data_IF_632737630985
#
_entry.id   IF_632737630985
#
_cell.length_a   1.000
_cell.length_b   1.000
_cell.length_c   1.000
_cell.angle_alpha   90.00
_cell.angle_beta   90.00
_cell.angle_gamma   90.00
#
_symmetry.space_group_name_H-M   'P 1'
#
loop_
_entity.id
_entity.type
_entity.pdbx_description
1 polymer ?
#
# COMPACT_ATOMS: atom_id res chain seq x y z
N UNK A 1 9.56 -7.72 2.98
CA UNK A 1 8.66 -6.60 2.36
C UNK A 1 8.61 -6.62 0.94
N UNK A 2 9.77 -6.01 0.14
CA UNK A 2 9.97 -5.49 -0.64
C UNK A 2 10.31 -6.67 -1.68
N UNK A 3 11.25 -7.86 -0.80
CA UNK A 3 11.18 -8.86 -1.53
C UNK A 3 9.46 -9.74 -2.39
N UNK A 4 8.55 -9.16 -1.51
CA UNK A 4 7.30 -9.79 -1.88
C UNK A 4 6.92 -8.73 -2.80
N UNK A 5 6.77 -7.63 -3.21
CA UNK A 5 6.55 -6.53 -4.17
C UNK A 5 7.06 -6.78 -5.58
N UNK A 6 8.78 -6.66 -5.25
CA UNK A 6 9.83 -6.78 -6.14
C UNK A 6 9.53 -8.03 -6.87
N UNK A 7 9.19 -9.38 -6.45
CA UNK A 7 8.45 -10.78 -6.83
C UNK A 7 7.46 -10.40 -7.95
N UNK A 8 6.41 -9.84 -7.18
CA UNK A 8 5.34 -9.48 -8.14
C UNK A 8 5.33 -8.84 -8.85
N UNK A 9 6.17 -7.56 -9.36
CA UNK A 9 5.92 -6.83 -9.97
C UNK A 9 7.03 -7.27 -11.15
N UNK A 10 7.79 -7.83 -10.74
CA UNK A 10 8.77 -9.07 -11.89
C UNK A 10 7.44 -9.83 -12.54
N UNK A 11 6.96 -10.69 -12.00
CA UNK A 11 5.47 -11.21 -12.71
C UNK A 11 4.84 -10.58 -13.55
N UNK A 12 4.69 -9.47 -13.07
CA UNK A 12 3.84 -8.33 -13.98
C UNK A 12 4.62 -8.04 -15.09
N UNK A 13 6.20 -7.32 -15.23
CA UNK A 13 6.90 -7.53 -15.62
C UNK A 13 7.14 -8.43 -17.17
N UNK A 14 7.16 -9.58 -16.67
CA UNK A 14 6.75 -10.81 -17.67
C UNK A 14 5.74 -11.14 -18.54
N UNK A 15 4.82 -10.85 -17.87
CA UNK A 15 3.85 -10.89 -18.37
C UNK A 15 3.39 -9.64 -19.41
N UNK A 16 3.88 -8.53 -19.15
CA UNK A 16 3.85 -7.16 -20.18
C UNK A 16 4.89 -7.35 -21.43
N UNK A 17 5.91 -8.38 -20.98
CA UNK A 17 6.56 -8.78 -22.33
C UNK A 17 6.14 -9.91 -23.08
N UNK A 18 5.21 -10.38 -23.19
CA UNK A 18 4.31 -11.56 -23.72
C UNK A 18 4.51 -12.63 -23.23
N UNK A 19 5.65 -13.39 -22.47
CA UNK A 19 5.66 -14.58 -22.16
C UNK A 19 4.77 -15.28 -21.51
N UNK A 20 3.87 -14.44 -20.88
CA UNK A 20 2.22 -15.29 -20.29
C UNK A 20 1.35 -15.20 -21.05
N UNK A 21 1.46 -14.20 -22.82
CA UNK A 21 0.30 -13.86 -23.64
C UNK A 21 -0.32 -15.24 -24.05
N UNK A 22 -1.54 -15.63 -23.41
CA UNK A 22 -1.88 -16.64 -24.77
C UNK A 22 -2.28 -16.19 -26.38
N UNK A 23 -2.24 -16.79 -26.80
CA UNK A 23 -2.06 -16.26 -28.39
C UNK A 23 -3.63 -16.28 -28.82
N UNK A 24 -4.85 -16.10 -27.57
CA UNK A 24 -5.97 -16.07 -28.38
C UNK A 24 -6.26 -14.51 -26.96
N UNK A 25 -6.84 -13.81 -27.56
CA UNK A 25 -7.37 -12.46 -26.85
C UNK A 25 -6.90 -11.68 -26.79
N UNK A 26 -7.29 -10.30 -27.15
CA UNK A 26 -7.05 -8.94 -27.23
C UNK A 26 -6.68 -8.55 -25.29
N UNK A 27 -5.17 -8.59 -25.23
CA UNK A 27 -5.19 -8.05 -24.12
C UNK A 27 -5.12 -6.62 -24.57
N UNK A 28 -5.56 -5.60 -23.94
CA UNK A 28 -6.12 -4.06 -24.16
C UNK A 28 -4.78 -4.00 -24.59
N UNK A 29 -3.92 -3.31 -25.55
CA UNK A 29 -2.28 -3.43 -25.64
C UNK A 29 -2.42 -1.56 -25.03
N UNK A 30 -3.29 -0.87 -25.19
CA UNK A 30 -3.31 0.51 -24.35
C UNK A 30 -3.66 0.44 -23.07
N UNK A 31 -4.01 -0.53 -22.36
CA UNK A 31 -3.95 -0.18 -21.04
C UNK A 31 -2.64 -0.55 -20.55
N UNK A 32 -1.90 -2.02 -20.81
CA UNK A 32 -0.70 -2.28 -20.90
C UNK A 32 0.05 -1.48 -20.74
N UNK A 33 0.13 -0.69 -21.96
CA UNK A 33 1.40 0.69 -22.57
C UNK A 33 0.78 1.70 -21.28
N UNK A 34 0.08 2.21 -20.95
CA UNK A 34 -0.17 3.01 -19.84
C UNK A 34 0.49 3.14 -18.70
N UNK A 35 -0.43 1.59 -17.95
CA UNK A 35 0.41 0.95 -17.01
C UNK A 35 2.20 0.66 -17.14
N UNK A 36 2.81 0.57 -18.11
CA UNK A 36 3.89 0.60 -17.95
C UNK A 36 4.61 1.38 -18.58
N UNK A 37 4.06 2.83 -18.69
CA UNK A 37 4.77 4.15 -18.96
C UNK A 37 4.50 4.50 -17.24
N UNK A 38 3.95 4.20 -16.79
CA UNK A 38 3.31 5.22 -15.81
C UNK A 38 4.46 4.29 -14.40
N UNK A 39 4.10 2.98 -14.54
CA UNK A 39 5.31 1.82 -13.67
C UNK A 39 6.73 1.99 -14.08
N UNK A 40 7.17 2.51 -15.56
CA UNK A 40 8.61 2.75 -15.59
C UNK A 40 9.32 3.99 -14.60
N UNK A 41 8.28 4.80 -15.00
CA UNK A 41 8.24 6.21 -14.11
C UNK A 41 8.66 6.03 -12.62
N UNK A 42 7.74 5.51 -12.11
CA UNK A 42 6.98 4.32 -10.30
C UNK A 42 8.76 4.18 -9.99
N UNK A 43 9.17 3.04 -10.88
CA UNK A 43 10.24 3.09 -10.73
C UNK A 43 11.59 2.88 -10.35
N UNK A 44 11.76 4.50 -11.21
CA UNK A 44 12.83 5.69 -11.11
C UNK A 44 12.62 6.28 -10.27
N UNK A 45 11.18 6.72 -9.74
CA UNK A 45 10.76 7.46 -8.45
C UNK A 45 11.53 6.41 -7.27
N UNK A 46 11.26 4.91 -7.35
CA UNK A 46 11.60 4.41 -6.18
C UNK A 46 12.83 4.02 -6.29
N UNK A 47 13.65 4.07 -7.36
CA UNK A 47 15.28 3.98 -6.75
C UNK A 47 15.23 5.37 -6.45
N UNK A 48 15.36 6.27 -6.64
CA UNK A 48 15.57 8.04 -6.35
C UNK A 48 15.18 7.54 -4.78
N UNK A 49 14.51 6.64 -4.31
CA UNK A 49 13.50 7.59 -2.79
C UNK A 49 14.26 6.70 -2.35
N UNK A 50 14.72 5.27 -2.67
CA UNK A 50 15.94 4.49 -1.66
C UNK A 50 16.97 5.51 -1.40
N UNK A 51 17.39 5.66 -2.32
CA UNK A 51 18.81 7.02 -2.39
C UNK A 51 18.69 7.97 -1.38
N UNK A 52 17.74 8.45 -1.31
CA UNK A 52 17.14 9.57 -0.69
C UNK A 52 16.63 9.40 0.57
N UNK A 53 16.32 8.17 1.30
CA UNK A 53 16.06 7.73 2.24
C UNK A 53 17.69 6.83 3.14
N UNK A 54 18.38 6.57 2.05
CA UNK A 54 19.52 5.95 2.86
C UNK A 54 20.69 7.40 3.15
N UNK A 55 20.76 8.49 2.70
CA UNK A 55 21.52 9.02 2.70
C UNK A 55 20.97 10.41 3.79
N UNK A 56 19.70 9.74 4.18
CA UNK A 56 18.70 10.55 5.07
C UNK A 56 18.18 12.34 4.77
N UNK A 57 18.08 12.37 3.21
CA UNK A 57 17.91 13.48 2.95
C UNK A 57 16.20 13.35 3.12
N UNK A 58 15.75 13.49 3.93
CA UNK A 58 14.44 13.33 4.71
C UNK A 58 13.25 14.11 3.60
N UNK A 59 13.51 15.09 3.74
CA UNK A 59 12.37 15.80 2.62
C UNK A 59 12.54 15.89 1.12
N UNK A 60 13.33 15.38 0.22
CA UNK A 60 13.18 15.16 -0.57
C UNK A 60 12.83 13.53 -0.72
N UNK A 61 13.04 12.26 0.22
CA UNK A 61 12.46 11.24 0.58
C UNK A 61 10.60 11.69 0.38
N UNK A 62 10.13 12.82 1.27
CA UNK A 62 9.23 12.68 0.84
C UNK A 62 8.02 13.13 -0.28
N UNK A 63 8.75 13.78 -0.76
CA UNK A 63 8.62 14.61 -2.01
C UNK A 63 8.16 13.11 -2.95
N UNK A 64 9.93 12.54 -3.10
CA UNK A 64 9.35 11.26 -4.06
C UNK A 64 8.35 10.17 -3.77
N UNK A 65 8.34 9.85 -2.35
CA UNK A 65 6.99 9.17 -1.49
C UNK A 65 5.71 9.44 -2.15
N UNK A 66 5.68 10.92 -1.86
CA UNK A 66 4.39 11.30 -2.71
C UNK A 66 4.11 11.29 -4.19
N UNK A 67 4.98 11.49 -5.17
CA UNK A 67 5.31 11.33 -6.45
C UNK A 67 4.95 9.75 -6.71
N UNK A 68 5.70 8.65 -5.65
CA UNK A 68 5.02 7.16 -5.81
C UNK A 68 3.53 6.69 -5.69
N UNK A 69 3.24 7.62 -4.65
CA UNK A 69 1.91 7.68 -4.73
C UNK A 69 0.89 7.90 -5.51
N UNK A 70 1.18 8.83 -5.87
CA UNK A 70 0.27 9.49 -7.15
C UNK A 70 0.87 8.91 -8.58
N UNK A 71 1.99 8.43 -8.68
CA UNK A 71 2.29 7.44 -9.61
C UNK A 71 1.00 5.82 -9.50
N UNK A 72 1.20 5.11 -8.19
CA UNK A 72 0.07 3.99 -7.77
C UNK A 72 -1.16 4.29 -7.74
N UNK A 73 -1.76 5.78 -7.33
CA UNK A 73 -3.19 5.80 -7.82
C UNK A 73 -3.42 6.25 -8.81
N UNK A 74 -2.34 6.77 -10.10
CA UNK A 74 -2.72 6.62 -11.30
C UNK A 74 -3.24 5.37 -11.70
N UNK A 75 -2.39 4.31 -11.54
CA UNK A 75 -2.34 2.94 -11.74
C UNK A 75 -3.75 2.13 -11.24
N UNK A 76 -3.70 2.56 -10.16
CA UNK A 76 -5.11 2.01 -9.38
C UNK A 76 -6.58 2.26 -10.29
N UNK A 77 -6.33 3.47 -10.04
CA UNK A 77 -7.27 4.31 -11.08
C UNK A 77 -8.09 3.88 -12.67
N UNK A 78 -6.79 3.45 -13.29
CA UNK A 78 -6.53 2.89 -14.70
C UNK A 78 -6.99 1.54 -14.48
N UNK A 79 -6.83 0.41 -13.49
CA UNK A 79 -7.33 -0.66 -13.25
C UNK A 79 -8.65 -0.59 -13.11
N UNK A 80 -9.34 0.12 -12.66
CA UNK A 80 -10.51 0.28 -11.42
C UNK A 80 -11.68 0.17 -12.84
N UNK A 81 -11.41 0.49 -13.45
CA UNK A 81 -11.89 1.22 -14.99
C UNK A 81 -12.17 -0.09 -15.72
N UNK A 82 -11.27 -1.01 -15.73
CA UNK A 82 -11.47 -2.38 -16.82
C UNK A 82 -12.06 -3.30 -16.03
N UNK A 83 -12.21 -4.38 -16.80
CA UNK A 83 -13.56 -5.77 -16.81
C UNK A 83 -12.22 -6.68 -16.40
N UNK A 84 -11.21 -7.05 -15.68
CA UNK A 84 -10.21 -8.07 -15.62
C UNK A 84 -10.77 -9.39 -15.62
N UNK A 85 -10.31 -10.20 -16.58
CA UNK A 85 -9.60 -11.44 -16.33
C UNK A 85 -9.56 -11.89 -15.30
N UNK A 86 -9.21 -13.03 -14.43
CA UNK A 86 -8.79 -13.75 -13.52
C UNK A 86 -7.15 -13.47 -13.63
N UNK A 87 -6.83 -13.76 -14.52
CA UNK A 87 -5.26 -13.98 -15.24
C UNK A 87 -4.99 -12.61 -15.04
N UNK A 88 -5.37 -11.35 -15.30
CA UNK A 88 -4.84 -10.04 -15.03
C UNK A 88 -5.32 -9.22 -13.43
N UNK A 89 -6.11 -9.92 -13.22
CA UNK A 89 -6.03 -9.74 -11.39
C UNK A 89 -4.70 -10.09 -11.09
N UNK A 90 -4.28 -11.58 -11.13
CA UNK A 90 -3.02 -12.16 -10.67
C UNK A 90 -2.17 -11.07 -11.06
N UNK A 91 -1.91 -10.84 -12.39
CA UNK A 91 -1.10 -10.23 -13.30
C UNK A 91 -0.75 -8.83 -13.51
N UNK A 92 -1.88 -8.78 -12.85
CA UNK A 92 -1.67 -6.84 -12.98
C UNK A 92 -2.59 -5.96 -11.84
N UNK A 93 -3.64 -6.23 -11.27
CA UNK A 93 -4.30 -6.00 -10.14
C UNK A 93 -3.56 -6.48 -8.93
N UNK A 94 -3.47 -7.50 -8.69
CA UNK A 94 -2.44 -8.06 -7.31
C UNK A 94 -1.16 -7.23 -7.22
N UNK A 95 -0.29 -7.37 -8.21
CA UNK A 95 1.23 -6.76 -7.78
C UNK A 95 0.87 -5.39 -7.59
N UNK A 96 0.26 -4.42 -8.43
CA UNK A 96 0.54 -3.11 -7.97
C UNK A 96 -0.74 -2.56 -6.96
N UNK A 97 -2.09 -3.39 -6.37
CA UNK A 97 -2.73 -3.69 -5.11
C UNK A 97 -1.94 -3.95 -3.63
N UNK A 98 -0.86 -4.36 -3.72
CA UNK A 98 0.04 -5.22 -2.91
C UNK A 98 1.09 -3.86 -2.80
N UNK A 99 2.09 -3.21 -3.90
CA UNK A 99 2.76 -1.91 -3.74
C UNK A 99 1.96 -0.94 -3.50
N UNK A 100 1.19 -0.20 -3.82
CA UNK A 100 0.20 0.58 -3.50
C UNK A 100 -0.31 0.52 -1.50
N UNK A 101 -1.00 -0.84 -1.45
CA UNK A 101 -1.16 -0.76 0.02
C UNK A 101 -0.23 -0.35 1.01
N UNK A 102 1.62 -1.42 0.26
CA UNK A 102 2.97 -0.96 0.93
C UNK A 102 3.04 1.21 1.29
N UNK A 103 3.14 1.30 -0.13
CA UNK A 103 3.32 2.71 -0.25
C UNK A 103 2.92 3.69 0.55
N UNK A 104 1.28 3.01 0.35
CA UNK A 104 -0.04 4.35 1.60
C UNK A 104 1.22 4.12 2.74
N UNK A 105 1.35 2.73 3.54
CA UNK A 105 1.65 2.82 4.73
C UNK A 105 3.49 3.72 5.03
N UNK A 106 3.92 3.54 3.93
CA UNK A 106 5.51 3.72 4.15
C UNK A 106 5.30 5.70 3.70
N UNK A 107 4.40 6.39 3.23
CA UNK A 107 4.08 7.58 2.91
C UNK A 107 3.78 8.19 4.72
N UNK A 108 2.89 7.19 5.35
CA UNK A 108 2.60 7.67 6.58
C UNK A 108 3.84 7.60 7.66
N UNK A 109 5.01 6.78 7.72
CA UNK A 109 5.35 6.73 8.45
C UNK A 109 7.01 7.49 7.84
N UNK A 110 6.91 7.88 6.69
CA UNK A 110 7.97 8.78 5.81
C UNK A 110 7.52 10.42 6.48
N UNK A 111 6.51 11.10 5.81
CA UNK A 111 5.84 12.20 7.42
C UNK A 111 6.00 12.42 8.62
N UNK A 112 6.23 10.88 9.21
CA UNK A 112 6.49 10.91 10.69
C UNK A 112 8.15 11.15 10.34
N UNK A 113 8.64 10.86 10.17
CA UNK A 113 10.33 10.78 10.25
C UNK A 113 10.51 12.40 9.78
N UNK A 114 9.77 12.90 9.15
CA UNK A 114 10.27 14.28 8.30
C UNK A 114 9.63 14.72 9.77
N UNK A 115 8.60 14.65 10.23
CA UNK A 115 8.42 15.96 11.62
C UNK A 115 9.37 15.86 12.24
N UNK A 116 9.69 13.81 12.64
CA UNK A 116 10.84 14.35 13.79
C UNK A 116 12.11 14.90 13.37
N UNK A 117 12.04 14.69 12.43
CA UNK A 117 13.85 15.71 11.28
C UNK A 117 13.45 17.21 11.50
N UNK A 118 12.33 17.77 11.16
CA UNK A 118 12.01 18.99 11.72
C UNK A 118 12.04 19.77 13.05
N UNK A 119 12.54 18.96 13.69
CA UNK A 119 12.20 19.18 15.23
C UNK A 119 10.94 19.59 15.77
N UNK A 120 10.11 18.83 15.24
CA UNK A 120 8.74 19.16 15.93
C UNK A 120 8.45 18.51 17.00
N UNK A 121 7.79 19.56 17.79
CA UNK A 121 7.94 19.06 19.13
C UNK A 121 6.25 18.37 19.21
N UNK A 122 5.13 18.21 18.34
CA UNK A 122 4.46 17.61 18.21
C UNK A 122 2.94 18.26 19.03
N UNK A 123 3.27 19.63 18.76
CA UNK A 123 2.01 20.04 19.78
C UNK A 123 2.10 19.97 21.52
N UNK A 124 3.47 19.65 22.01
CA UNK A 124 3.51 19.08 23.07
C UNK A 124 2.39 17.56 23.56
N UNK A 125 2.40 16.94 22.62
CA UNK A 125 1.81 15.87 23.21
C UNK A 125 2.95 14.19 22.99
N UNK A 126 2.61 13.19 23.83
CA UNK A 126 3.36 12.22 24.04
C UNK A 126 3.21 11.66 23.00
N UNK A 127 4.56 10.69 22.58
CA UNK A 127 4.85 9.68 21.56
C UNK A 127 4.01 8.83 21.14
N UNK A 128 3.43 8.26 22.49
CA UNK A 128 2.58 7.65 22.40
C UNK A 128 1.02 7.95 21.52
N UNK A 129 1.07 9.14 21.89
CA UNK A 129 -0.70 9.64 21.95
C UNK A 129 -0.30 9.98 19.75
N UNK A 130 1.28 10.22 19.71
CA UNK A 130 1.43 10.69 18.16
C UNK A 130 1.48 9.37 17.10
N UNK A 131 2.00 8.47 18.14
CA UNK A 131 1.88 6.54 17.70
C UNK A 131 0.18 6.69 17.16
N UNK A 132 -0.79 6.74 18.52
CA UNK A 132 -2.18 6.62 17.55
C UNK A 132 -2.66 7.75 16.82
N UNK A 133 -2.38 9.06 16.87
CA UNK A 133 -2.96 9.84 15.54
C UNK A 133 -2.18 9.30 14.49
N UNK A 134 -0.96 8.75 14.37
CA UNK A 134 -0.99 8.15 12.61
C UNK A 134 -1.39 6.79 12.53
N UNK A 135 -1.62 6.41 13.60
CA UNK A 135 -2.48 4.97 13.31
C UNK A 135 -3.79 5.26 12.68
N UNK A 136 -4.60 6.14 13.66
CA UNK A 136 -5.96 6.13 13.00
C UNK A 136 -5.97 7.51 11.57
N UNK A 137 -4.85 8.10 11.33
CA UNK A 137 -4.82 8.89 9.93
C UNK A 137 -4.80 7.94 8.98
N UNK A 138 -3.64 6.67 9.47
CA UNK A 138 -3.56 5.62 7.69
C UNK A 138 -4.63 4.65 8.21
N UNK A 139 -5.45 4.33 9.27
CA UNK A 139 -6.48 3.65 9.06
C UNK A 139 -7.63 4.52 8.11
N UNK A 140 -7.99 5.58 8.36
CA UNK A 140 -8.58 6.26 7.73
C UNK A 140 -8.65 6.45 6.08
N UNK A 141 -7.23 6.75 5.69
CA UNK A 141 -6.63 6.88 3.93
C UNK A 141 -6.73 5.40 3.78
N UNK A 142 -6.25 4.33 4.44
CA UNK A 142 -6.14 3.07 4.24
C UNK A 142 -7.62 2.79 3.40
N UNK A 143 -8.88 3.29 4.44
CA UNK A 143 -10.07 2.69 4.48
C UNK A 143 -10.84 3.49 3.11
N UNK A 144 -10.52 4.55 2.86
CA UNK A 144 -10.80 5.22 1.83
C UNK A 144 -10.18 5.28 0.52
N UNK A 145 -8.95 4.19 0.80
CA UNK A 145 -8.48 3.94 -0.82
C UNK A 145 -9.12 2.72 -0.80
N UNK A 146 -8.93 1.68 0.08
CA UNK A 146 -10.08 0.07 -0.18
C UNK A 146 -11.10 0.45 -0.23
N UNK A 147 -12.38 1.35 -0.22
CA UNK A 147 -13.51 1.31 -0.37
C UNK A 147 -13.26 1.99 -1.81
N UNK A 148 -12.72 2.92 -2.30
CA UNK A 148 -12.46 4.12 -3.27
C UNK A 148 -12.26 2.52 -4.77
N UNK A 149 -11.07 1.55 -4.40
CA UNK A 149 -10.50 0.93 -5.70
C UNK A 149 -11.14 -0.30 -5.26
N UNK A 150 -11.99 -0.99 -4.08
CA UNK A 150 -12.12 -1.83 -3.77
C UNK A 150 -11.35 -3.58 -4.29
N UNK A 151 -10.16 -2.98 -3.34
CA UNK A 151 -8.95 -3.92 -3.22
C UNK A 151 -8.75 -4.51 -2.60
N UNK A 152 -8.96 -6.29 -2.72
CA UNK A 152 -8.39 -6.80 -1.34
C UNK A 152 -7.43 -6.86 -1.21
N UNK A 153 -6.38 -7.09 -2.04
CA UNK A 153 -5.00 -7.23 -1.81
C UNK A 153 -4.16 -5.94 -1.32
N UNK A 154 -4.53 -4.50 -1.33
CA UNK A 154 -3.85 -3.64 -0.65
C UNK A 154 -4.79 -3.45 0.80
N UNK A 155 -5.99 -3.85 0.93
CA UNK A 155 -6.44 -3.64 2.31
C UNK A 155 -5.50 -5.13 2.89
N UNK A 156 -5.18 -6.06 2.62
CA UNK A 156 -4.33 -7.29 3.11
C UNK A 156 -2.68 -6.84 3.76
N UNK A 157 -2.48 -5.69 2.63
CA UNK A 157 -1.37 -5.29 3.13
C UNK A 157 -0.93 -4.33 4.44
N UNK A 158 -2.23 -3.36 4.37
CA UNK A 158 -2.38 -2.43 5.60
C UNK A 158 -3.08 -3.52 6.67
N UNK A 159 -3.37 -4.98 6.75
CA UNK A 159 -3.66 -5.63 7.46
C UNK A 159 -2.25 -6.24 8.52
N UNK A 160 -1.63 -6.74 7.40
CA UNK A 160 -0.07 -6.97 7.77
C UNK A 160 1.14 -6.05 8.16
N UNK A 161 0.85 -4.48 8.11
CA UNK A 161 1.65 -3.82 8.22
C UNK A 161 1.12 -2.98 9.92
N UNK A 162 -0.16 -3.19 9.93
CA UNK A 162 -0.84 -2.95 11.26
C UNK A 162 -0.53 -4.41 12.64
N UNK A 163 -0.34 -5.26 12.01
CA UNK A 163 -0.42 -7.02 12.86
C UNK A 163 1.33 -6.15 13.08
N UNK A 164 2.76 -6.20 11.96
CA UNK A 164 3.96 -5.39 12.55
C UNK A 164 3.87 -4.76 13.29
N UNK A 165 3.14 -3.39 13.46
CA UNK A 165 2.73 -2.87 14.91
C UNK A 165 2.56 -3.27 15.60
N UNK A 166 1.66 -4.14 15.96
CA UNK A 166 1.21 -4.84 16.99
C UNK A 166 2.04 -5.71 17.99
N UNK A 167 2.43 -6.57 16.81
CA UNK A 167 3.86 -7.41 17.60
C UNK A 167 5.12 -6.90 18.07
N UNK A 168 5.07 -5.79 17.35
CA UNK A 168 6.35 -4.84 18.33
C UNK A 168 5.82 -4.03 19.60
N UNK A 169 4.95 -3.71 19.57
CA UNK A 169 4.13 -3.23 21.04
C UNK A 169 4.29 -4.54 22.12
N UNK A 170 3.40 -5.60 21.48
CA UNK A 170 3.03 -6.71 22.25
C UNK A 170 4.64 -7.43 23.08
N UNK A 171 5.54 -7.73 22.01
CA UNK A 171 6.65 -8.58 21.99
C UNK A 171 7.55 -7.86 23.24
N UNK A 172 8.60 -9.28 24.15
CA UNK A 172 9.09 -8.81 25.45
C UNK A 172 10.27 -8.05 24.90
N UNK A 173 10.75 -8.05 23.71
CA UNK A 173 12.27 -7.35 23.14
C UNK A 173 11.51 -5.78 22.31
N UNK A 174 10.32 -5.74 22.60
CA UNK A 174 9.88 -4.33 21.97
C UNK A 174 9.43 -3.54 22.85
N UNK A 175 8.08 -3.24 22.82
CA UNK A 175 7.85 -2.62 23.98
C UNK A 175 7.24 -3.28 25.37
N UNK A 176 6.80 -4.76 25.29
CA UNK A 176 6.31 -5.69 25.99
C UNK A 176 4.98 -5.07 26.62
N UNK A 177 3.85 -4.41 26.14
CA UNK A 177 2.88 -4.10 26.35
C UNK A 177 2.61 -3.03 27.30
N UNK A 178 3.70 -1.77 27.18
CA UNK A 178 3.63 -0.84 27.57
C UNK A 178 2.84 0.67 27.21
N UNK A 179 2.24 0.21 25.79
CA UNK A 179 1.63 1.12 25.44
C UNK A 179 0.34 0.97 25.23
N UNK A 180 -0.90 0.60 26.05
CA UNK A 180 -2.24 -0.06 25.92
C UNK A 180 -3.26 0.34 24.86
N UNK A 181 -3.01 1.95 25.28
CA UNK A 181 -3.54 2.66 24.28
C UNK A 181 -3.55 2.85 22.84
N UNK A 182 -2.27 2.44 22.17
CA UNK A 182 -1.35 2.40 21.03
C UNK A 182 -1.91 0.78 20.79
N UNK A 183 -1.98 -0.36 21.75
CA UNK A 183 -2.21 -1.73 21.00
C UNK A 183 -3.60 -1.90 20.90
N UNK A 184 -4.69 -0.75 21.75
CA UNK A 184 -6.51 -1.12 21.89
C UNK A 184 -6.52 -0.50 20.40
N UNK A 185 -5.90 0.83 19.89
CA UNK A 185 -5.96 1.10 18.83
C UNK A 185 -6.10 0.51 17.20
N UNK A 186 -4.60 -0.01 17.21
CA UNK A 186 -4.07 -0.44 16.17
C UNK A 186 -5.15 -2.20 16.16
N UNK A 187 -5.50 -3.04 17.07
CA UNK A 187 -6.50 -3.49 16.92
C UNK A 187 -7.59 -3.74 16.42
N UNK A 188 -8.65 -2.12 17.01
CA UNK A 188 -9.63 -1.78 16.45
C UNK A 188 -9.50 -1.44 14.63
N UNK A 189 -8.48 -0.56 14.38
CA UNK A 189 -7.82 -0.56 13.16
C UNK A 189 -7.68 -1.98 12.24
N UNK A 190 -7.62 -2.95 12.45
CA UNK A 190 -7.17 -4.24 12.07
C UNK A 190 -8.44 -4.78 12.05
N UNK A 191 -9.71 -4.64 13.10
CA UNK A 191 -10.73 -5.34 12.71
C UNK A 191 -11.91 -4.84 11.67
N UNK A 192 -11.82 -2.74 11.61
CA UNK A 192 -12.14 -2.79 10.40
C UNK A 192 -11.65 -3.15 9.49
N UNK A 193 -10.28 -2.91 8.95
CA UNK A 193 -9.94 -3.22 7.34
C UNK A 193 -10.22 -4.32 7.29
N UNK A 194 -10.07 -5.54 8.49
CA UNK A 194 -10.80 -7.03 8.40
C UNK A 194 -12.41 -7.23 7.88
N UNK A 195 -13.31 -6.65 8.41
CA UNK A 195 -14.52 -6.54 8.55
C UNK A 195 -14.45 -5.94 6.73
N UNK A 196 -14.26 -4.99 6.63
CA UNK A 196 -14.84 -3.84 5.23
C UNK A 196 -14.13 -5.19 3.91
N UNK A 197 -12.78 -5.80 4.28
CA UNK A 197 -12.22 -6.93 2.99
C UNK A 197 -13.10 -8.01 2.97
N UNK A 198 -13.84 -8.76 4.47
CA UNK A 198 -14.49 -9.11 4.27
C UNK A 198 -16.10 -8.76 3.65
N UNK A 199 -16.68 -8.00 3.64
CA UNK A 199 -17.79 -7.03 3.21
C UNK A 199 -17.22 -7.18 1.45
N UNK A 200 -16.00 -6.61 0.96
CA UNK A 200 -16.06 -6.48 -0.54
C UNK A 200 -15.92 -8.09 -1.31
N UNK A 201 -15.64 -8.95 -0.65
CA UNK A 201 -15.59 -10.20 -0.97
C UNK A 201 -16.44 -10.78 -1.12
N UNK A 202 -17.84 -10.66 -0.25
CA UNK A 202 -19.00 -11.06 0.09
C UNK A 202 -19.92 -10.59 -1.19
N UNK A 203 -19.80 -9.17 -1.27
CA UNK A 203 -20.28 -8.54 -2.04
C UNK A 203 -19.78 -9.17 -3.92
N UNK A 204 -18.33 -9.29 -4.05
CA UNK A 204 -18.04 -9.55 -5.37
C UNK A 204 -18.60 -11.02 -5.75
N UNK A 205 -18.70 -11.82 -4.46
CA UNK A 205 -19.72 -13.30 -4.97
C UNK A 205 -20.89 -13.21 -5.20
N UNK A 206 -21.75 -12.78 -4.71
CA UNK A 206 -22.80 -11.45 -4.89
C UNK A 206 -23.00 -11.42 -6.53
N UNK A 207 -22.42 -10.72 -6.82
CA UNK A 207 -22.49 -10.03 -8.28
C UNK A 207 -22.75 -11.21 -9.50
N UNK A 208 -21.33 -12.35 -9.20
CA UNK A 208 -20.91 -13.50 -9.80
C UNK A 208 -22.07 -14.21 -10.37
N UNK A 209 -23.13 -14.22 -9.09
CA UNK A 209 -24.22 -15.21 -8.84
C UNK A 209 -25.64 -14.71 -9.62
N UNK A 210 -25.69 -13.91 -9.95
CA UNK A 210 -26.72 -13.26 -10.95
C UNK A 210 -26.43 -12.84 -12.17
#
# INVERSE_FOLDING_TARGET
>A
IWGLIYLLLAAHTLYQLGLFRGKDKEVNGSLLRKIGVIFSVSSLVNTAWIFSWHYRIIPLSMILMIALLICLISIATIIDDQRLSLREKILIRLPFGVYFGWITVATIANAAALLVSLGWNGFGLSEATWTVIMLIAGALIGTAALLRFHCAAYGLVLLWAYAGILIKHLSPSGFAGQYPGVIIVVCACMALFAAIIIYLLIKSRKIKRS
#
